data_IF_059061848363
#
_entry.id   IF_059061848363
#
_cell.length_a   1.000
_cell.length_b   1.000
_cell.length_c   1.000
_cell.angle_alpha   90.00
_cell.angle_beta   90.00
_cell.angle_gamma   90.00
#
_symmetry.space_group_name_H-M   'P 1'
#
loop_
_entity.id
_entity.type
_entity.pdbx_description
1 polymer ?
#
# COMPACT_ATOMS: atom_id res chain seq x y z
N UNK A 1 -18.24 22.14 -2.09
CA UNK A 1 -17.46 21.23 -2.93
C UNK A 1 -17.85 19.98 -3.95
N UNK A 2 -18.04 20.07 -5.15
CA UNK A 2 -18.29 18.79 -6.30
C UNK A 2 -16.88 18.82 -6.45
N UNK A 3 -17.15 17.04 -6.31
CA UNK A 3 -16.54 16.08 -6.77
C UNK A 3 -16.45 15.24 -7.79
N UNK A 4 -15.41 15.42 -8.57
CA UNK A 4 -15.72 14.32 -9.89
C UNK A 4 -15.23 13.17 -9.49
N UNK A 5 -16.03 12.06 -9.42
CA UNK A 5 -15.47 10.81 -8.75
C UNK A 5 -14.80 9.77 -10.45
N UNK A 6 -13.44 9.69 -10.24
CA UNK A 6 -12.98 8.91 -11.20
C UNK A 6 -13.40 7.43 -11.31
N UNK A 7 -12.79 6.52 -12.10
CA UNK A 7 -13.36 4.96 -11.81
C UNK A 7 -12.24 4.45 -11.17
N UNK A 8 -12.58 2.99 -10.58
CA UNK A 8 -11.05 2.82 -9.97
C UNK A 8 -10.03 2.45 -10.59
N UNK A 9 -8.81 2.72 -10.36
CA UNK A 9 -7.00 2.39 -10.89
C UNK A 9 -6.49 1.55 -10.19
N UNK A 10 -5.04 1.36 -10.21
CA UNK A 10 -4.20 0.80 -10.05
C UNK A 10 -3.47 2.83 -10.13
N UNK A 11 -2.63 2.81 -9.27
CA UNK A 11 -2.38 4.19 -8.97
C UNK A 11 -0.81 4.42 -7.90
N UNK A 12 -0.19 5.40 -8.29
CA UNK A 12 1.13 5.65 -7.30
C UNK A 12 0.14 7.00 -6.44
N UNK A 13 0.25 7.08 -5.56
CA UNK A 13 -0.03 7.85 -4.09
C UNK A 13 1.00 7.89 -3.62
N UNK A 14 1.12 9.23 -3.17
CA UNK A 14 1.94 10.22 -2.06
C UNK A 14 1.43 11.10 -0.92
N UNK A 15 2.28 11.30 -0.11
CA UNK A 15 1.74 12.26 0.90
C UNK A 15 2.24 13.78 0.56
N UNK A 16 1.13 14.48 0.69
CA UNK A 16 1.89 16.43 0.20
C UNK A 16 3.06 16.39 0.86
N UNK A 17 3.91 16.61 -0.35
CA UNK A 17 5.08 17.06 -0.05
C UNK A 17 5.18 19.19 -0.66
N UNK A 18 5.91 19.55 0.32
CA UNK A 18 5.67 20.90 0.23
C UNK A 18 6.38 21.60 -1.33
N UNK A 19 7.72 20.88 -1.40
CA UNK A 19 8.34 21.18 -2.52
C UNK A 19 7.82 20.74 -3.92
N UNK A 20 6.71 19.49 -3.93
CA UNK A 20 6.34 19.16 -5.18
C UNK A 20 4.65 20.07 -5.43
N UNK A 21 4.05 20.40 -4.53
CA UNK A 21 2.88 20.87 -4.32
C UNK A 21 2.71 21.96 -4.18
N UNK A 22 3.77 22.61 -3.80
CA UNK A 22 3.81 24.14 -3.46
C UNK A 22 3.73 24.49 -1.82
N UNK A 23 3.29 26.09 -1.24
CA UNK A 23 3.52 26.05 -0.11
C UNK A 23 2.49 25.57 0.83
N UNK A 24 2.46 25.38 2.09
CA UNK A 24 1.64 24.42 3.05
C UNK A 24 0.33 24.97 3.00
N UNK A 25 -0.70 24.09 2.23
CA UNK A 25 -2.24 24.27 2.72
C UNK A 25 -2.54 23.11 3.57
N UNK A 26 -3.45 23.51 4.74
CA UNK A 26 -4.15 22.44 5.79
C UNK A 26 -5.08 21.87 5.06
N UNK A 27 -5.76 21.99 4.44
CA UNK A 27 -6.99 21.36 3.73
C UNK A 27 -6.04 20.06 2.71
N UNK A 28 -5.07 21.15 1.87
CA UNK A 28 -4.63 19.93 1.17
C UNK A 28 -4.11 18.45 1.70
N UNK A 29 -3.15 19.04 2.72
CA UNK A 29 -2.54 18.23 3.06
C UNK A 29 -3.18 16.95 4.18
N UNK A 30 -4.42 17.05 4.18
CA UNK A 30 -4.77 15.54 4.89
C UNK A 30 -5.08 14.74 3.71
N UNK A 31 -5.25 15.02 2.71
CA UNK A 31 -5.20 14.34 1.62
C UNK A 31 -4.12 13.42 0.80
N UNK A 32 -4.51 12.46 0.01
CA UNK A 32 -3.33 11.65 -0.73
C UNK A 32 -2.85 12.05 -1.87
N UNK A 33 -2.38 12.50 -2.44
CA UNK A 33 -1.96 12.68 -3.62
C UNK A 33 -1.78 11.87 -4.74
N UNK A 34 -3.03 12.02 -6.06
CA UNK A 34 -2.47 11.31 -7.10
C UNK A 34 -1.70 11.46 -8.24
N UNK A 35 -0.69 10.80 -8.10
CA UNK A 35 0.97 11.34 -8.65
C UNK A 35 0.45 10.53 -10.83
N UNK A 36 -0.04 9.48 -10.58
CA UNK A 36 -0.24 8.76 -11.91
C UNK A 36 -1.19 7.71 -11.49
N UNK A 37 -1.66 7.06 -12.74
CA UNK A 37 -2.04 5.79 -13.06
C UNK A 37 -1.27 5.23 -13.71
N UNK A 38 -1.11 3.91 -13.06
CA UNK A 38 -0.25 2.34 -13.65
C UNK A 38 -1.09 1.27 -14.44
N UNK A 39 -0.24 1.27 -15.32
CA UNK A 39 -0.99 0.18 -16.99
C UNK A 39 -0.76 -0.82 -16.00
N UNK A 40 -1.58 -1.09 -16.50
CA UNK A 40 -0.98 -2.92 -16.32
C UNK A 40 -0.06 -3.68 -16.61
N UNK A 41 0.53 -3.61 -18.30
CA UNK A 41 2.09 -3.52 -18.81
C UNK A 41 2.57 -3.23 -17.82
N UNK A 42 2.94 -2.18 -17.38
CA UNK A 42 3.97 -1.39 -16.56
C UNK A 42 4.13 -2.21 -15.27
N UNK A 43 2.68 -2.49 -14.99
CA UNK A 43 2.99 -3.57 -13.62
C UNK A 43 3.63 -4.17 -13.73
N UNK A 44 3.23 -5.14 -14.73
CA UNK A 44 3.99 -6.73 -15.10
C UNK A 44 5.39 -6.84 -15.08
N UNK A 45 5.82 -5.86 -15.81
CA UNK A 45 7.19 -5.58 -16.46
C UNK A 45 8.05 -5.24 -15.39
N UNK A 46 7.38 -4.61 -13.91
CA UNK A 46 8.25 -4.28 -13.02
C UNK A 46 8.83 -2.82 -13.12
N UNK A 47 8.58 -2.11 -14.07
CA UNK A 47 9.29 -0.70 -14.88
C UNK A 47 8.67 0.35 -13.72
N UNK A 48 7.44 -0.04 -12.75
CA UNK A 48 7.05 1.17 -11.88
C UNK A 48 8.01 1.00 -10.53
N UNK A 49 8.71 -0.28 -10.88
CA UNK A 49 9.85 0.11 -9.07
C UNK A 49 10.77 0.23 -9.55
N UNK A 50 11.19 0.34 -10.34
CA UNK A 50 12.17 1.11 -11.26
C UNK A 50 12.34 2.62 -10.70
N UNK A 51 11.00 3.72 -11.03
CA UNK A 51 10.16 4.50 -10.61
C UNK A 51 10.52 5.09 -9.31
N UNK A 52 9.75 4.06 -8.60
CA UNK A 52 9.53 4.13 -7.45
C UNK A 52 11.01 4.18 -6.00
N UNK A 53 12.04 3.92 -6.76
CA UNK A 53 13.11 3.38 -6.23
C UNK A 53 13.81 4.40 -6.30
N UNK A 54 13.82 5.42 -7.23
CA UNK A 54 14.43 6.68 -7.54
C UNK A 54 13.70 8.00 -7.09
N UNK A 55 12.66 7.99 -6.44
CA UNK A 55 11.75 9.07 -6.21
C UNK A 55 12.56 10.09 -5.01
N UNK A 56 12.43 11.13 -5.30
CA UNK A 56 13.12 12.16 -4.92
C UNK A 56 12.79 11.84 -3.29
N UNK A 57 14.15 11.52 -2.08
CA UNK A 57 13.25 11.70 -0.59
C UNK A 57 12.55 12.98 0.16
N UNK A 58 11.69 13.15 0.41
CA UNK A 58 11.41 14.59 1.01
C UNK A 58 11.58 15.50 1.87
N UNK A 59 12.17 16.31 1.29
CA UNK A 59 12.17 17.13 2.43
C UNK A 59 11.02 18.08 3.64
N UNK A 60 11.61 18.23 4.63
CA UNK A 60 10.78 18.90 5.71
C UNK A 60 9.07 18.43 5.91
N UNK A 61 9.08 17.22 6.74
CA UNK A 61 7.03 17.17 6.53
C UNK A 61 7.10 17.79 8.23
N UNK A 62 6.07 19.07 8.14
CA UNK A 62 5.91 19.48 9.58
C UNK A 62 3.85 19.06 9.37
N UNK A 63 3.41 17.76 8.90
CA UNK A 63 1.69 17.41 8.78
C UNK A 63 1.73 16.50 9.67
N UNK A 64 0.30 16.30 9.77
CA UNK A 64 -0.04 15.18 10.87
C UNK A 64 0.27 14.01 10.65
N UNK A 65 0.72 13.39 9.97
CA UNK A 65 0.99 11.51 9.58
C UNK A 65 2.26 11.11 10.84
N UNK A 66 2.04 10.90 12.10
CA UNK A 66 2.48 9.80 12.61
C UNK A 66 3.79 9.17 12.73
N UNK A 67 3.82 8.96 11.55
CA UNK A 67 4.95 7.39 11.04
C UNK A 67 5.26 8.11 9.96
N UNK A 68 4.88 8.98 9.27
CA UNK A 68 5.66 10.10 8.01
C UNK A 68 7.14 9.72 7.74
N UNK A 69 8.02 9.78 8.35
CA UNK A 69 9.28 9.48 7.81
C UNK A 69 9.61 8.09 8.14
N UNK A 70 8.89 6.96 8.77
CA UNK A 70 8.80 5.29 8.72
C UNK A 70 8.23 5.20 7.34
N UNK A 71 7.34 5.63 6.58
CA UNK A 71 6.71 5.28 5.60
C UNK A 71 7.37 5.89 4.51
N UNK A 72 7.94 6.86 4.38
CA UNK A 72 8.68 7.22 3.15
C UNK A 72 10.20 6.98 3.45
N UNK A 73 10.70 6.58 4.08
CA UNK A 73 11.98 6.15 4.19
C UNK A 73 11.69 4.36 3.53
N UNK A 74 10.53 4.10 3.46
CA UNK A 74 10.78 2.53 2.81
C UNK A 74 11.27 2.33 1.60
N UNK A 75 12.44 1.36 1.46
CA UNK A 75 12.58 1.55 0.22
C UNK A 75 11.74 0.62 -0.72
N UNK A 76 11.30 1.09 -1.72
CA UNK A 76 10.38 0.76 -3.02
C UNK A 76 8.95 0.42 -2.19
N UNK A 77 8.32 1.07 -1.35
CA UNK A 77 7.67 0.54 -0.83
C UNK A 77 6.98 2.58 -1.05
N UNK A 78 7.33 3.30 -0.78
CA UNK A 78 7.54 4.85 -1.67
C UNK A 78 7.68 5.61 -2.56
N UNK A 79 6.92 5.99 -2.91
CA UNK A 79 5.52 6.17 -3.57
C UNK A 79 4.83 5.25 -3.14
N UNK A 80 3.53 5.28 -2.68
CA UNK A 80 2.37 3.81 -2.60
C UNK A 80 1.81 3.60 -3.97
N UNK A 81 2.42 2.34 -4.41
CA UNK A 81 1.12 1.64 -5.27
C UNK A 81 -0.27 1.23 -4.37
N UNK A 82 -1.25 1.82 -5.47
CA UNK A 82 -2.70 1.27 -4.26
C UNK A 82 -3.72 0.77 -5.37
N UNK A 83 -4.19 0.31 -5.21
CA UNK A 83 -5.80 0.60 -6.02
C UNK A 83 -6.32 1.55 -5.63
N UNK A 84 -7.14 2.94 -6.27
CA UNK A 84 -7.27 4.31 -5.27
C UNK A 84 -9.08 4.44 -6.55
N UNK A 85 -9.57 5.42 -6.19
CA UNK A 85 -10.01 6.44 -6.23
C UNK A 85 -9.57 7.74 -6.81
N UNK A 86 -9.33 8.33 -7.55
CA UNK A 86 -8.99 9.87 -7.77
C UNK A 86 -10.42 10.71 -8.27
N UNK A 87 -9.88 11.92 -7.45
CA UNK A 87 -10.84 12.66 -7.01
C UNK A 87 -10.47 13.78 -7.59
N UNK A 88 -10.83 14.65 -8.30
CA UNK A 88 -10.69 15.87 -8.75
C UNK A 88 -11.03 17.63 -7.79
N UNK A 89 -9.99 18.34 -7.20
CA UNK A 89 -11.00 18.98 -6.08
C UNK A 89 -10.91 20.37 -6.85
N UNK A 90 -11.75 20.79 -6.67
CA UNK A 90 -12.25 22.36 -7.23
C UNK A 90 -12.98 23.18 -6.02
N UNK A 91 -12.12 24.18 -5.89
CA UNK A 91 -11.61 25.28 -6.84
C UNK A 91 -9.52 24.66 -6.81
N UNK A 92 -8.96 24.46 -7.66
CA UNK A 92 -7.71 24.39 -7.86
C UNK A 92 -7.11 23.13 -8.52
N UNK A 93 -8.25 22.10 -9.04
CA UNK A 93 -7.75 21.04 -9.86
C UNK A 93 -6.90 20.18 -9.45
N UNK A 94 -6.47 20.13 -8.35
CA UNK A 94 -6.20 19.30 -7.56
C UNK A 94 -6.28 17.78 -7.46
N UNK A 95 -6.03 16.70 -8.04
CA UNK A 95 -5.83 15.24 -8.15
C UNK A 95 -5.25 14.69 -6.90
N UNK A 96 -6.32 14.22 -5.71
CA UNK A 96 -6.33 13.56 -4.77
C UNK A 96 -6.41 12.14 -5.16
N UNK A 97 -6.08 11.02 -4.18
CA UNK A 97 -6.64 9.80 -4.12
C UNK A 97 -7.17 9.25 -2.90
N UNK A 98 -8.52 8.10 -3.22
CA UNK A 98 -9.04 8.14 -1.66
C UNK A 98 -8.44 6.51 -2.22
N UNK A 99 -7.58 5.92 -1.13
CA UNK A 99 -7.51 4.55 -1.18
C UNK A 99 -8.23 3.31 -1.07
N UNK A 100 -8.53 2.62 -1.81
CA UNK A 100 -9.45 1.43 -1.92
C UNK A 100 -8.99 0.13 -1.03
N UNK A 101 -7.46 0.27 -1.03
CA UNK A 101 -6.95 -1.45 -0.80
C UNK A 101 -6.89 -1.72 0.95
N UNK A 102 -7.84 -0.66 2.06
CA UNK A 102 -7.91 -1.39 3.37
C UNK A 102 -8.75 -2.75 3.62
N UNK A 103 -9.59 -2.82 2.98
CA UNK A 103 -10.44 -3.96 3.43
C UNK A 103 -9.32 -4.90 2.66
N UNK A 104 -9.26 -5.52 1.47
CA UNK A 104 -8.23 -6.18 0.78
C UNK A 104 -7.16 -6.45 1.84
N UNK A 105 -6.38 -5.70 2.26
CA UNK A 105 -5.02 -5.75 3.34
C UNK A 105 -5.36 -6.59 4.60
N UNK A 106 -6.51 -6.32 5.26
CA UNK A 106 -7.15 -6.81 6.35
C UNK A 106 -7.31 -8.65 5.89
N UNK A 107 -8.02 -8.92 4.75
CA UNK A 107 -8.00 -10.19 3.73
C UNK A 107 -6.99 -10.28 3.89
N UNK A 108 -6.02 -10.03 3.20
CA UNK A 108 -5.06 -10.55 2.94
C UNK A 108 -3.72 -10.60 4.52
N UNK A 109 -3.82 -9.99 5.13
CA UNK A 109 -3.63 -10.65 6.23
C UNK A 109 -3.84 -11.31 7.15
N UNK A 110 -5.18 -11.80 7.17
CA UNK A 110 -5.93 -13.24 7.54
C UNK A 110 -5.02 -14.02 6.95
N UNK A 111 -5.34 -14.02 5.72
CA UNK A 111 -4.96 -15.24 4.97
C UNK A 111 -3.26 -15.58 4.67
N UNK A 112 -2.88 -14.63 5.10
CA UNK A 112 -0.89 -14.69 5.25
C UNK A 112 -0.96 -15.82 6.84
N UNK A 113 -1.78 -15.44 7.70
CA UNK A 113 -1.66 -15.77 8.57
C UNK A 113 -2.01 -17.22 8.70
N UNK A 114 -3.35 -17.60 8.27
CA UNK A 114 -3.81 -18.92 7.96
C UNK A 114 -2.77 -19.69 7.39
N UNK A 115 -2.11 -19.33 6.54
CA UNK A 115 -1.36 -20.41 5.44
C UNK A 115 -0.29 -20.51 6.49
N UNK A 116 0.34 -19.50 7.12
CA UNK A 116 1.35 -19.52 8.11
C UNK A 116 1.29 -20.56 9.06
N UNK A 117 0.31 -20.81 9.83
CA UNK A 117 -0.30 -21.40 10.78
C UNK A 117 -0.26 -22.57 9.92
N UNK A 118 -0.75 -23.07 8.92
CA UNK A 118 -1.64 -24.97 8.16
C UNK A 118 0.46 -24.80 7.88
N UNK A 119 1.60 -23.96 7.48
CA UNK A 119 2.23 -24.33 6.82
C UNK A 119 3.37 -25.18 8.33
N UNK A 120 3.17 -24.53 9.09
CA UNK A 120 4.01 -24.90 10.63
C UNK A 120 3.19 -26.67 11.28
N UNK A 121 2.05 -26.59 10.88
CA UNK A 121 1.57 -27.88 11.33
C UNK A 121 1.91 -28.82 10.71
N UNK A 122 2.03 -28.66 9.14
CA UNK A 122 2.52 -29.43 8.25
C UNK A 122 3.83 -30.04 8.33
N UNK A 123 4.58 -29.13 8.73
CA UNK A 123 6.06 -29.06 9.13
C UNK A 123 5.79 -29.76 10.36
N UNK A 124 4.94 -29.54 11.76
CA UNK A 124 5.07 -29.99 12.65
C UNK A 124 4.86 -31.86 12.34
N UNK A 125 3.78 -32.71 11.78
CA UNK A 125 3.68 -33.33 10.89
C UNK A 125 4.78 -34.04 10.53
N UNK A 126 5.93 -33.44 10.09
CA UNK A 126 6.63 -34.55 9.49
C UNK A 126 8.26 -34.72 10.28
N UNK A 127 7.94 -34.48 11.79
CA UNK A 127 8.48 -34.25 12.59
C UNK A 127 8.18 -35.58 13.18
N UNK A 128 9.48 -36.62 13.91
CA UNK A 128 9.21 -37.70 14.43
C UNK A 128 8.30 -37.64 15.50
N UNK A 129 8.00 -37.40 16.11
CA UNK A 129 6.44 -36.91 16.84
C UNK A 129 5.49 -37.20 16.04
N UNK A 130 5.19 -36.33 14.96
CA UNK A 130 3.87 -36.45 14.41
C UNK A 130 3.94 -37.50 13.77
N UNK A 131 5.09 -38.24 13.49
CA UNK A 131 4.78 -39.52 12.45
C UNK A 131 4.11 -40.43 13.51
N UNK A 132 4.77 -40.61 14.31
CA UNK A 132 4.63 -41.42 15.48
C UNK A 132 3.23 -41.32 16.01
N UNK A 133 2.53 -40.17 16.26
CA UNK A 133 1.08 -39.73 16.33
C UNK A 133 0.05 -40.01 14.91
N UNK A 134 0.85 -40.15 13.90
CA UNK A 134 -0.15 -40.88 12.73
C UNK A 134 0.09 -42.50 12.68
N UNK A 135 0.97 -43.25 13.12
CA UNK A 135 0.99 -44.59 13.32
C UNK A 135 0.14 -45.25 14.33
N UNK A 136 0.23 -43.94 15.24
CA UNK A 136 -0.52 -44.82 16.41
C UNK A 136 -2.36 -44.60 16.24
N UNK A 137 -2.50 -44.16 14.81
CA UNK A 137 -4.22 -44.18 14.38
C UNK A 137 -4.69 -42.60 15.65
N UNK A 138 -3.64 -41.96 16.13
CA UNK A 138 -4.04 -40.16 17.33
C UNK A 138 -4.92 -39.32 15.89
N UNK A 139 -6.39 -39.17 16.52
CA UNK A 139 -6.71 -37.99 15.70
C UNK A 139 -6.73 -36.92 16.26
N UNK A 140 -5.81 -36.31 15.35
CA UNK A 140 -5.11 -34.51 15.07
C UNK A 140 -6.66 -34.01 15.29
#
# INVERSE_FOLDING_TARGET
MREEEGSLCLGVCEFYNPFLHGPYDARASDYFFFTCEVALPDFYDSSIFAYLSEYPGTCEYSGNVRAYWNIVNRPRMYPMLEIVQPVTMEPGGECVAVIKTFWLRLLQRKWKRIYAERRQRLQDLLKPHGLLKRECGWKL
#
